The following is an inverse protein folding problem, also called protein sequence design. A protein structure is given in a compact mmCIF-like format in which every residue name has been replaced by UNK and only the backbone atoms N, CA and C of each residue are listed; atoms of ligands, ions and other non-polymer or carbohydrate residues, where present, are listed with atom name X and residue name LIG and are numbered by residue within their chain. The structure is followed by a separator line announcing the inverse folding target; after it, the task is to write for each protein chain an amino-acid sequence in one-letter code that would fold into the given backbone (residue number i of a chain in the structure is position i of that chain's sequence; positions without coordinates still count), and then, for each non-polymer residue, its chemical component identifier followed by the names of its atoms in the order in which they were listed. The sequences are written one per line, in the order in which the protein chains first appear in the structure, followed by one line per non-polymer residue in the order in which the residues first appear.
data_IF_563379624852
#
_entry.id   IF_563379624852
#
_cell.length_a   1.000
_cell.length_b   1.000
_cell.length_c   1.000
_cell.angle_alpha   90.00
_cell.angle_beta   90.00
_cell.angle_gamma   90.00
#
_symmetry.space_group_name_H-M   'P 1'
#
loop_
_entity.id
_entity.type
_entity.pdbx_description
1 polymer ?
#
# COMPACT_ATOMS: atom_id res chain seq x y z
N UNK A 1 -13.64 -13.36 -7.48
CA UNK A 1 -12.40 -14.13 -7.20
C UNK A 1 -12.20 -14.56 -5.54
N UNK A 2 -12.24 -15.44 -4.95
CA UNK A 2 -12.41 -15.47 -3.33
C UNK A 2 -10.50 -14.83 -3.00
N UNK A 3 -10.07 -14.57 -3.70
CA UNK A 3 -9.19 -13.93 -2.52
C UNK A 3 -9.39 -12.18 -2.59
N UNK A 4 -10.01 -12.11 -3.42
CA UNK A 4 -10.39 -10.11 -3.99
C UNK A 4 -11.24 -10.01 -2.51
N UNK A 5 -11.79 -10.76 -1.92
CA UNK A 5 -12.66 -10.45 -0.79
C UNK A 5 -11.73 -10.36 0.62
N UNK A 6 -12.65 -9.50 1.48
CA UNK A 6 -11.55 -9.63 2.87
C UNK A 6 -11.02 -10.78 3.97
N UNK A 7 -10.57 -11.54 4.15
CA UNK A 7 -9.82 -12.58 4.95
C UNK A 7 -9.91 -12.34 6.31
N UNK A 8 -9.48 -14.06 6.97
CA UNK A 8 -9.19 -13.41 8.62
C UNK A 8 -8.56 -12.15 8.70
N UNK A 9 -8.29 -11.79 10.01
CA UNK A 9 -7.53 -10.30 10.82
C UNK A 9 -8.21 -8.99 10.28
N UNK A 10 -9.22 -9.29 9.75
CA UNK A 10 -9.75 -7.98 8.72
C UNK A 10 -10.88 -7.32 9.62
N UNK A 11 -11.27 -8.53 10.64
CA UNK A 11 -13.09 -7.77 11.15
C UNK A 11 -12.83 -6.88 12.15
N UNK A 12 -12.12 -6.16 12.58
CA UNK A 12 -11.88 -5.03 13.28
C UNK A 12 -11.77 -3.78 12.43
N UNK A 13 -11.59 -3.84 11.40
CA UNK A 13 -11.23 -2.86 10.23
C UNK A 13 -12.54 -2.53 9.39
N UNK A 14 -12.64 -1.40 9.04
CA UNK A 14 -13.53 -0.97 7.90
C UNK A 14 -12.33 -0.82 6.57
N UNK A 15 -12.69 -0.70 5.45
CA UNK A 15 -12.42 -0.56 3.85
C UNK A 15 -13.28 0.42 3.85
N UNK A 16 -12.41 1.82 3.79
CA UNK A 16 -12.46 2.97 3.24
C UNK A 16 -12.16 3.31 1.48
N UNK A 17 -11.37 2.25 1.11
CA UNK A 17 -11.22 2.41 -0.32
C UNK A 17 -10.65 1.16 -0.53
N UNK A 18 -10.97 0.48 -1.43
CA UNK A 18 -10.44 -0.98 -2.48
C UNK A 18 -10.24 -1.16 -4.34
N UNK A 19 -9.13 -1.19 -4.31
CA UNK A 19 -8.74 -0.56 -6.43
C UNK A 19 -8.08 -1.84 -6.56
N UNK A 20 -8.73 -2.54 -7.90
CA UNK A 20 -7.35 -3.51 -8.19
C UNK A 20 -6.04 -2.74 -9.04
N UNK A 21 -4.91 -3.60 -8.76
CA UNK A 21 -3.52 -3.00 -9.36
C UNK A 21 -2.73 -3.98 -9.50
N UNK A 22 -1.42 -3.60 -9.99
CA UNK A 22 -0.60 -4.45 -10.44
C UNK A 22 0.50 -3.85 -9.27
N UNK A 23 1.42 -4.49 -8.42
CA UNK A 23 2.27 -3.81 -7.71
C UNK A 23 3.53 -4.49 -7.65
N UNK A 24 4.57 -3.71 -7.79
CA UNK A 24 6.02 -3.65 -7.51
C UNK A 24 6.65 -3.57 -6.21
N UNK A 25 7.77 -3.97 -5.71
CA UNK A 25 8.69 -3.67 -5.14
C UNK A 25 10.38 -3.32 -5.67
N UNK A 26 10.80 -2.41 -4.93
CA UNK A 26 12.43 -2.68 -5.19
C UNK A 26 13.05 -3.22 -4.28
N UNK A 27 14.08 -4.15 -5.28
CA UNK A 27 14.95 -4.99 -4.53
C UNK A 27 16.17 -5.12 -4.44
N UNK A 28 17.58 -5.28 -3.75
CA UNK A 28 18.81 -4.66 -4.05
C UNK A 28 18.96 -6.15 -4.59
N UNK A 29 20.13 -6.11 -6.09
CA UNK A 29 20.74 -7.09 -6.31
C UNK A 29 21.97 -7.28 -5.51
N UNK A 30 22.56 -8.84 -5.58
CA UNK A 30 23.42 -9.36 -5.45
C UNK A 30 24.26 -8.49 -5.79
N UNK A 31 25.91 -7.86 -4.63
CA UNK A 31 27.13 -7.78 -5.51
C UNK A 31 27.50 -8.29 -6.26
N UNK A 32 27.10 -9.17 -6.49
CA UNK A 32 28.09 -10.64 -7.19
C UNK A 32 27.59 -10.52 -8.85
N UNK A 33 26.05 -9.91 -8.94
CA UNK A 33 25.22 -9.82 -10.17
C UNK A 33 25.26 -8.63 -10.63
N UNK A 34 26.15 -7.74 -10.29
CA UNK A 34 26.48 -5.66 -10.71
C UNK A 34 25.94 -5.19 -9.75
N UNK A 35 25.42 -5.55 -8.75
CA UNK A 35 24.78 -4.33 -7.49
C UNK A 35 23.84 -3.75 -8.39
N UNK A 36 23.17 -2.97 -7.40
CA UNK A 36 22.43 -1.64 -7.42
C UNK A 36 21.12 -2.08 -7.04
N UNK A 37 20.27 -1.88 -8.10
CA UNK A 37 18.31 -1.75 -7.27
C UNK A 37 17.59 -2.73 -8.91
N UNK A 38 16.98 -3.62 -8.24
CA UNK A 38 15.60 -3.67 -9.74
C UNK A 38 14.33 -3.99 -9.21
N UNK A 39 13.38 -3.50 -9.97
CA UNK A 39 11.98 -3.94 -9.68
C UNK A 39 11.88 -5.61 -9.31
N UNK A 40 11.19 -5.85 -8.47
CA UNK A 40 10.61 -7.36 -8.62
C UNK A 40 9.01 -7.27 -8.71
N UNK A 41 8.17 -8.07 -9.63
CA UNK A 41 7.11 -7.87 -9.63
C UNK A 41 6.01 -8.58 -8.37
N UNK A 42 5.74 -7.80 -7.84
CA UNK A 42 4.33 -8.81 -6.51
C UNK A 42 3.15 -8.95 -7.25
N UNK A 43 2.67 -8.70 -7.95
CA UNK A 43 1.58 -9.65 -9.29
C UNK A 43 0.44 -8.33 -8.89
N UNK A 44 -0.69 -9.07 -9.67
CA UNK A 44 -1.99 -8.06 -9.46
C UNK A 44 -2.77 -8.52 -8.26
N UNK A 45 -4.03 -7.49 -7.73
CA UNK A 45 -4.34 -7.53 -6.67
C UNK A 45 -5.23 -6.76 -6.25
N UNK A 46 -5.93 -6.39 -4.99
CA UNK A 46 -6.95 -5.59 -4.65
C UNK A 46 -6.61 -5.12 -3.38
N UNK A 47 -5.85 -3.85 -3.50
CA UNK A 47 -5.24 -2.89 -2.53
C UNK A 47 -6.31 -2.26 -2.14
N UNK A 48 -6.40 -2.47 -0.79
CA UNK A 48 -7.40 -1.56 0.48
C UNK A 48 -6.51 -0.67 1.38
N UNK A 49 -7.07 0.44 1.17
CA UNK A 49 -6.98 1.14 2.89
C UNK A 49 -8.34 0.56 3.85
N UNK A 50 -7.20 0.36 4.60
CA UNK A 50 -8.24 0.28 6.23
C UNK A 50 -8.47 1.23 7.36
N UNK A 51 -9.09 1.46 7.79
CA UNK A 51 -9.21 1.95 9.01
C UNK A 51 -9.67 1.16 10.31
N UNK A 52 -9.13 0.73 11.22
CA UNK A 52 -9.63 0.04 12.46
C UNK A 52 -10.32 0.90 13.24
N UNK A 53 -11.30 -0.26 13.50
CA UNK A 53 -12.82 0.44 14.56
C UNK A 53 -12.50 1.52 15.53
N UNK A 54 -12.10 0.74 16.40
CA UNK A 54 -11.51 1.30 17.80
C UNK A 54 -10.44 2.62 17.65
N UNK A 55 -8.94 1.96 17.18
CA UNK A 55 -7.87 2.56 17.28
C UNK A 55 -7.94 3.62 16.65
N UNK A 56 -8.52 3.94 14.80
CA UNK A 56 -8.57 4.66 14.50
C UNK A 56 -7.53 4.37 13.43
N UNK A 57 -6.54 3.43 13.73
CA UNK A 57 -5.35 3.50 13.02
C UNK A 57 -5.53 2.93 11.26
N UNK A 58 -4.81 3.54 10.73
CA UNK A 58 -4.86 3.18 9.66
C UNK A 58 -4.17 2.46 8.32
N UNK A 59 -3.93 1.36 7.40
CA UNK A 59 -3.19 0.67 7.28
C UNK A 59 -2.70 0.77 5.85
N UNK A 60 -2.23 -0.16 4.86
CA UNK A 60 -2.17 -0.51 3.51
C UNK A 60 -2.10 -1.85 3.53
N UNK A 61 -3.33 -2.69 2.60
CA UNK A 61 -3.16 -4.01 2.37
C UNK A 61 -3.48 -4.54 0.98
N UNK A 62 -2.49 -5.65 0.65
CA UNK A 62 -2.32 -5.43 -1.15
C UNK A 62 -2.54 -7.38 -0.40
N UNK A 63 -3.79 -8.09 -1.00
CA UNK A 63 -3.79 -9.26 -1.30
C UNK A 63 -3.41 -10.24 -2.52
N UNK A 64 -3.14 -10.65 -3.11
CA UNK A 64 -3.03 -11.18 -4.14
C UNK A 64 -3.59 -11.43 -5.28
N UNK A 65 -4.61 -11.49 -6.12
CA UNK A 65 -5.73 -12.38 -6.46
C UNK A 65 -5.71 -13.49 -6.68
N UNK A 66 -4.77 -13.97 -7.16
CA UNK A 66 -4.04 -15.32 -7.63
C UNK A 66 -3.66 -16.03 -6.98
N UNK A 67 -2.93 -16.06 -5.77
CA UNK A 67 -2.14 -16.76 -5.01
C UNK A 67 -2.67 -16.50 -3.64
N UNK A 68 -3.89 -15.32 -3.25
CA UNK A 68 -4.25 -15.06 -1.75
C UNK A 68 -3.33 -14.65 -0.52
N UNK A 69 -1.77 -14.88 -1.34
CA UNK A 69 -0.29 -14.18 -0.31
C UNK A 69 -0.71 -12.31 -0.05
N UNK A 70 -0.62 -11.73 1.42
CA UNK A 70 -0.32 -10.71 1.51
C UNK A 70 1.18 -10.14 1.02
N UNK A 71 1.00 -9.08 0.56
CA UNK A 71 2.00 -8.28 -0.50
C UNK A 71 2.64 -7.12 -0.22
N UNK A 72 1.85 -6.51 0.76
CA UNK A 72 1.81 -5.16 1.22
C UNK A 72 0.80 -5.35 2.90
N UNK A 73 1.44 -4.59 3.34
CA UNK A 73 0.80 -4.86 5.31
C UNK A 73 1.35 -3.82 5.76
N UNK A 74 1.26 -3.01 6.00
CA UNK A 74 1.46 -1.69 6.91
C UNK A 74 0.87 -0.19 7.40
N UNK A 75 1.39 0.04 8.30
CA UNK A 75 -0.01 1.30 8.90
C UNK A 75 0.65 2.37 8.29
N UNK A 76 -0.34 3.42 7.68
CA UNK A 76 0.53 4.48 7.51
C UNK A 76 0.38 5.90 8.38
N UNK A 77 1.50 6.32 7.82
CA UNK A 77 2.51 6.91 9.12
C UNK A 77 3.01 8.77 8.27
N UNK A 78 3.04 9.51 9.34
CA UNK A 78 3.09 10.58 9.19
C UNK A 78 4.22 11.12 7.89
N UNK A 79 5.24 10.15 7.77
CA UNK A 79 6.28 10.34 6.62
C UNK A 79 6.26 9.67 5.75
N UNK A 80 5.13 9.07 5.35
CA UNK A 80 4.21 8.55 4.07
C UNK A 80 4.07 9.56 2.74
N UNK A 81 4.95 9.48 1.92
CA UNK A 81 4.56 10.84 0.71
C UNK A 81 4.57 9.96 -0.71
N UNK A 82 3.26 9.22 -1.11
CA UNK A 82 2.71 8.88 -2.36
C UNK A 82 3.30 9.66 -3.20
N UNK A 83 3.84 9.18 -4.43
CA UNK A 83 4.56 10.26 -5.77
C UNK A 83 3.19 9.75 -7.02
N UNK A 84 2.54 10.52 -7.65
CA UNK A 84 1.54 9.86 -8.55
C UNK A 84 2.47 10.21 -9.84
N UNK A 85 2.58 9.28 -11.23
CA UNK A 85 3.15 9.34 -12.42
C UNK A 85 2.30 9.18 -13.47
N UNK A 86 1.53 9.15 -14.07
CA UNK A 86 0.03 9.33 -15.11
C UNK A 86 -0.63 7.41 -14.15
N UNK A 87 -0.07 6.35 -14.38
CA UNK A 87 -1.31 5.69 -13.82
C UNK A 87 -0.28 5.12 -12.71
N UNK A 88 0.69 5.51 -12.56
CA UNK A 88 1.54 4.95 -11.16
C UNK A 88 1.65 5.70 -9.85
N UNK A 89 1.78 4.97 -9.16
CA UNK A 89 2.21 5.79 -7.60
C UNK A 89 3.10 4.99 -7.06
N UNK A 90 4.22 5.80 -6.46
CA UNK A 90 5.69 5.52 -6.05
C UNK A 90 5.28 5.75 -4.22
N UNK A 91 5.83 4.89 -3.41
CA UNK A 91 5.78 5.52 -1.99
C UNK A 91 6.60 4.50 -1.14
N UNK A 92 7.40 4.97 -0.30
CA UNK A 92 7.92 3.88 0.95
C UNK A 92 7.34 3.11 1.84
N UNK A 93 6.94 2.29 1.79
CA UNK A 93 6.36 1.30 2.86
C UNK A 93 7.04 0.68 4.21
N UNK A 94 6.74 -0.31 4.55
CA UNK A 94 7.32 -1.17 5.46
C UNK A 94 7.22 -2.63 5.33
N UNK A 95 8.12 -3.22 5.15
CA UNK A 95 7.56 -5.13 5.17
C UNK A 95 8.74 -5.44 6.07
N UNK A 96 8.50 -6.82 7.31
CA UNK A 96 8.93 -7.02 8.73
C UNK A 96 9.69 -6.13 9.25
N UNK A 97 9.49 -4.77 9.38
CA UNK A 97 10.26 -3.53 10.02
C UNK A 97 11.26 -2.91 8.63
N UNK A 98 11.55 -3.55 7.83
CA UNK A 98 12.49 -2.65 6.71
C UNK A 98 11.48 -2.08 5.88
N UNK A 99 12.39 -0.41 5.31
CA UNK A 99 11.23 0.04 4.50
C UNK A 99 12.18 -0.21 3.52
N UNK A 100 10.70 -0.20 2.48
CA UNK A 100 10.80 -0.60 0.85
C UNK A 100 9.88 0.19 0.03
N UNK A 101 10.51 0.16 -0.88
CA UNK A 101 10.01 1.40 -2.29
C UNK A 101 8.64 0.48 -3.10
N UNK A 102 7.99 0.71 -2.82
CA UNK A 102 6.64 0.36 -3.81
C UNK A 102 6.48 0.88 -4.86
N UNK A 103 6.01 0.16 -5.95
CA UNK A 103 5.67 1.21 -7.39
C UNK A 103 3.77 -0.09 -7.67
N UNK A 104 3.36 1.36 -7.51
CA UNK A 104 1.75 0.48 -7.91
C UNK A 104 1.10 1.03 -9.44
N UNK A 105 0.37 -0.10 -10.27
CA UNK A 105 0.15 0.63 -11.78
C UNK A 105 -1.08 0.12 -11.46
N UNK A 106 -2.00 1.32 -11.90
CA UNK A 106 -3.25 1.23 -12.06
C UNK A 106 -3.87 1.12 -13.54
N UNK A 107 -4.77 0.89 -13.85
CA UNK A 107 -5.80 0.59 -15.12
C UNK A 107 -5.72 2.40 -15.47
N UNK A 108 -6.32 3.21 -15.33
CA UNK A 108 -6.47 4.46 -15.50
C UNK A 108 -5.45 4.97 -14.77
N UNK A 109 -5.56 6.67 -15.14
CA UNK A 109 -5.11 7.58 -14.69
C UNK A 109 -6.20 8.62 -13.70
N UNK A 110 -7.29 8.16 -14.02
CA UNK A 110 -8.40 8.31 -12.86
C UNK A 110 -8.50 7.69 -11.98
N UNK A 111 -8.49 6.22 -12.19
CA UNK A 111 -8.06 5.76 -10.80
C UNK A 111 -7.13 6.03 -10.07
N UNK A 112 -5.70 6.19 -10.68
CA UNK A 112 -4.65 6.56 -9.84
C UNK A 112 -4.75 7.97 -9.53
N UNK A 113 -5.12 8.69 -9.50
CA UNK A 113 -5.31 9.68 -8.97
C UNK A 113 -6.54 9.63 -7.79
N UNK A 114 -7.90 8.98 -7.98
CA UNK A 114 -8.75 8.52 -7.01
C UNK A 114 -7.56 7.81 -5.66
N UNK A 115 -6.70 7.24 -5.98
CA UNK A 115 -6.45 6.42 -5.16
C UNK A 115 -5.43 7.03 -4.18
N UNK A 116 -4.61 7.80 -5.28
CA UNK A 116 -3.49 9.11 -4.86
C UNK A 116 -4.44 9.87 -3.67
N UNK A 117 -5.89 10.62 -3.79
CA UNK A 117 -6.32 11.53 -3.20
C UNK A 117 -6.45 10.86 -1.23
N UNK A 118 -7.29 9.35 -2.18
CA UNK A 118 -7.83 8.82 -0.54
C UNK A 118 -6.26 8.45 0.15
N UNK A 119 -5.09 8.12 0.10
CA UNK A 119 -4.27 8.30 0.73
C UNK A 119 -3.55 9.51 1.27
N UNK A 120 -3.47 10.86 0.30
CA UNK A 120 -3.36 11.82 0.80
C UNK A 120 -4.63 12.25 2.01
N UNK A 121 -5.67 12.19 2.06
CA UNK A 121 -6.76 12.17 3.17
C UNK A 121 -6.40 11.25 4.32
N UNK A 122 -5.88 10.22 3.96
CA UNK A 122 -5.88 9.12 5.19
C UNK A 122 -4.64 9.58 5.90
N UNK A 123 -3.98 10.41 5.37
CA UNK A 123 -2.09 10.55 5.87
C UNK A 123 -2.42 11.70 6.61
N UNK A 124 -3.28 12.27 6.13
CA UNK A 124 -3.84 13.76 7.06
C UNK A 124 -4.16 13.43 8.04
N UNK A 125 -4.88 12.71 8.25
CA UNK A 125 -5.73 12.21 9.17
C UNK A 125 -4.89 12.01 10.52
N UNK A 126 -3.91 10.92 9.82
CA UNK A 126 -2.78 10.09 10.69
C UNK A 126 -1.57 11.04 11.24
N UNK A 127 -1.50 12.49 10.48
CA UNK A 127 -0.71 13.38 10.74
C UNK A 127 -1.38 14.17 12.43
N UNK A 128 -2.88 14.65 11.61
CA UNK A 128 -3.78 15.52 12.64
C UNK A 128 -3.69 14.59 14.34
N UNK A 129 -3.95 13.35 14.06
CA UNK A 129 -4.05 12.65 15.40
C UNK A 129 -2.86 12.15 16.05
N UNK A 130 -1.52 12.35 15.37
CA UNK A 130 -0.10 12.16 16.56
C UNK A 130 0.22 13.81 16.70
N UNK A 131 -0.31 14.53 15.94
CA UNK A 131 -0.07 16.11 16.39
C UNK A 131 -0.98 16.63 17.95
N UNK A 132 -1.85 15.96 17.78
CA UNK A 132 -3.08 16.07 18.97
C UNK A 132 -2.67 15.46 20.31
N UNK A 133 -2.19 14.09 20.12
CA UNK A 133 -1.52 13.48 21.22
C UNK A 133 -0.21 13.88 21.67
N UNK A 134 0.28 14.90 21.55
CA UNK A 134 1.69 15.73 21.64
C UNK A 134 1.25 17.00 22.63
#
# INVERSE_FOLDING_TARGET
NPHDEEGEGEEDEETVHAIKLKAYRLTKKDPKDGGGSAWSELGYGVLRVKTHKESGARRLLLRNSSTGKININFNLYTGLKPSLTKRTIMFVGHDQGASVTYNVRLQTEEQAKELKDVLDREIAFVKAKTGSDS
#
